data_IF_826365249051
#
_entry.id   IF_826365249051
#
_cell.length_a   1.000
_cell.length_b   1.000
_cell.length_c   1.000
_cell.angle_alpha   90.00
_cell.angle_beta   90.00
_cell.angle_gamma   90.00
#
_symmetry.space_group_name_H-M   'P 1'
#
loop_
_entity.id
_entity.type
_entity.pdbx_description
1 polymer ?
#
# COMPACT_ATOMS: atom_id res chain seq x y z
N UNK A 1 4.94 -9.20 10.07
CA UNK A 1 4.04 -9.13 8.86
C UNK A 1 2.80 -8.69 9.32
N UNK A 2 2.40 -7.23 9.03
CA UNK A 2 1.17 -6.83 9.35
C UNK A 2 0.30 -6.46 7.75
N UNK A 3 -0.41 -7.80 7.64
CA UNK A 3 -1.03 -7.65 6.58
C UNK A 3 -2.24 -6.60 6.20
N UNK A 4 -1.57 -6.26 5.10
CA UNK A 4 -2.89 -4.53 4.50
C UNK A 4 -4.41 -5.41 3.95
N UNK A 5 -5.03 -6.11 4.52
CA UNK A 5 -5.97 -6.94 4.04
C UNK A 5 -7.10 -5.81 3.72
N UNK A 6 -7.18 -4.60 4.46
CA UNK A 6 -8.62 -3.79 4.31
C UNK A 6 -7.50 -2.34 3.83
N UNK A 7 -7.81 -1.87 2.93
CA UNK A 7 -7.83 -0.60 2.73
C UNK A 7 -8.44 0.43 4.20
N UNK A 8 -7.66 1.46 4.56
CA UNK A 8 -8.48 2.50 6.06
C UNK A 8 -9.65 3.05 5.64
N UNK A 9 -10.39 3.55 4.24
CA UNK A 9 -11.66 3.37 4.10
C UNK A 9 -11.90 2.40 2.79
N UNK A 10 -12.52 1.30 3.52
CA UNK A 10 -13.00 0.31 2.48
C UNK A 10 -14.13 0.82 2.65
N UNK A 11 -14.48 0.78 1.13
CA UNK A 11 -16.13 1.51 0.70
C UNK A 11 -16.83 0.21 1.00
N UNK A 12 -16.60 -0.93 0.84
CA UNK A 12 -17.74 -2.18 0.42
C UNK A 12 -17.60 -2.37 1.86
N UNK A 13 -16.81 -2.34 2.89
CA UNK A 13 -16.86 -3.17 4.39
C UNK A 13 -17.95 -1.81 4.71
N UNK A 14 -17.69 -0.84 4.72
CA UNK A 14 -18.62 0.26 5.01
C UNK A 14 -19.62 0.77 5.09
N UNK A 15 -20.17 0.30 3.52
CA UNK A 15 -21.67 0.32 2.54
C UNK A 15 -22.59 -1.14 3.51
N UNK A 16 -21.13 -2.38 3.53
CA UNK A 16 -22.11 -3.39 4.37
C UNK A 16 -22.27 -3.31 6.05
N UNK A 17 -21.60 -2.41 6.56
CA UNK A 17 -21.87 -2.45 7.92
C UNK A 17 -23.00 -1.27 8.20
N UNK A 18 -23.31 -0.30 7.41
CA UNK A 18 -24.26 0.80 7.30
C UNK A 18 -25.27 0.27 6.80
N UNK A 19 -25.61 -0.80 5.51
CA UNK A 19 -26.91 -1.53 5.26
C UNK A 19 -27.42 -2.26 6.31
N UNK A 20 -26.19 -3.22 6.87
CA UNK A 20 -26.50 -4.23 8.13
C UNK A 20 -27.50 -3.12 9.15
N UNK A 21 -26.92 -2.49 9.63
CA UNK A 21 -27.30 -1.31 10.56
C UNK A 21 -28.93 -0.78 10.18
N UNK A 22 -28.75 -0.38 9.56
CA UNK A 22 -30.08 0.16 8.75
C UNK A 22 -31.01 -1.11 8.70
N UNK A 23 -30.68 -1.83 8.00
CA UNK A 23 -31.43 -3.25 8.40
C UNK A 23 -32.09 -3.78 9.44
N UNK A 24 -30.98 -4.07 10.27
CA UNK A 24 -30.95 -4.67 11.76
C UNK A 24 -32.35 -3.60 12.86
N UNK A 25 -32.05 -2.24 12.54
CA UNK A 25 -32.83 -0.83 12.93
C UNK A 25 -34.17 -0.85 12.19
N UNK A 26 -34.60 -1.00 11.19
CA UNK A 26 -35.83 -1.06 10.59
C UNK A 26 -36.57 -2.30 11.02
N UNK A 27 -35.78 -3.84 10.99
CA UNK A 27 -36.61 -5.02 11.14
C UNK A 27 -36.91 -4.70 12.65
N UNK A 28 -36.18 -4.32 13.88
CA UNK A 28 -36.67 -3.72 15.52
C UNK A 28 -37.59 -3.08 15.74
N UNK A 29 -38.15 -1.59 14.62
CA UNK A 29 -39.12 -0.97 14.73
C UNK A 29 -40.19 -1.67 14.19
N UNK A 30 -40.21 -3.06 13.66
CA UNK A 30 -41.26 -3.86 12.85
C UNK A 30 -41.51 -4.88 13.78
N UNK A 31 -40.80 -4.52 14.61
CA UNK A 31 -40.87 -6.03 15.91
C UNK A 31 -40.49 -7.63 15.59
N UNK A 32 -39.37 -7.42 14.43
CA UNK A 32 -39.10 -8.37 14.08
C UNK A 32 -37.77 -9.21 14.85
N UNK A 33 -36.95 -10.04 14.48
CA UNK A 33 -35.81 -10.46 14.76
C UNK A 33 -34.33 -9.80 14.55
N UNK A 34 -33.86 -8.69 15.13
CA UNK A 34 -32.89 -7.64 14.78
C UNK A 34 -31.75 -8.74 14.74
N UNK A 35 -31.35 -9.36 15.84
CA UNK A 35 -30.47 -10.27 16.24
C UNK A 35 -29.87 -10.93 14.80
N UNK A 36 -31.07 -11.13 14.81
CA UNK A 36 -30.56 -12.94 13.08
C UNK A 36 -29.82 -12.14 11.89
N UNK A 37 -30.39 -10.37 11.52
CA UNK A 37 -29.70 -10.24 10.72
C UNK A 37 -28.42 -8.72 11.28
N UNK A 38 -28.14 -8.35 12.24
CA UNK A 38 -27.06 -8.20 12.67
C UNK A 38 -26.05 -9.23 12.72
N UNK A 39 -26.36 -10.54 12.89
CA UNK A 39 -25.29 -11.50 13.06
C UNK A 39 -25.04 -11.77 11.57
N UNK A 40 -25.69 -11.91 10.67
CA UNK A 40 -25.95 -12.32 9.29
C UNK A 40 -24.83 -10.96 9.07
N UNK A 41 -24.45 -9.77 8.81
CA UNK A 41 -24.02 -8.77 8.68
C UNK A 41 -22.65 -9.30 8.62
N UNK A 42 -22.51 -9.26 10.10
CA UNK A 42 -21.21 -9.43 11.07
C UNK A 42 -20.64 -10.66 10.40
N UNK A 43 -21.33 -11.79 10.05
CA UNK A 43 -20.95 -13.34 9.62
C UNK A 43 -20.25 -12.65 7.61
N UNK A 44 -21.06 -12.20 7.27
CA UNK A 44 -20.34 -11.27 5.70
C UNK A 44 -19.03 -10.49 6.33
N UNK A 45 -19.36 -9.76 7.24
CA UNK A 45 -18.44 -8.93 7.70
C UNK A 45 -17.10 -9.55 7.25
N UNK A 46 -16.84 -10.85 8.22
CA UNK A 46 -15.93 -11.58 8.72
C UNK A 46 -15.65 -12.19 7.10
N UNK A 47 -16.64 -12.86 6.62
CA UNK A 47 -15.95 -13.33 5.39
C UNK A 47 -15.20 -12.26 4.24
N UNK A 48 -15.67 -11.31 4.33
CA UNK A 48 -15.12 -10.70 3.52
C UNK A 48 -13.79 -10.16 3.82
N UNK A 49 -13.60 -9.62 4.90
CA UNK A 49 -12.56 -9.78 5.58
C UNK A 49 -11.21 -10.60 5.11
N UNK A 50 -11.75 -12.04 5.93
CA UNK A 50 -11.36 -13.61 5.20
C UNK A 50 -10.81 -13.92 3.83
N UNK A 51 -11.36 -13.17 3.00
CA UNK A 51 -11.27 -12.88 1.20
C UNK A 51 -10.53 -12.33 0.99
N UNK A 52 -10.43 -10.90 1.69
CA UNK A 52 -9.12 -10.14 1.31
C UNK A 52 -8.02 -10.36 1.80
N UNK A 53 -7.85 -11.18 2.97
CA UNK A 53 -6.62 -11.80 3.73
C UNK A 53 -6.15 -12.47 2.79
N UNK A 54 -7.05 -13.64 1.81
CA UNK A 54 -6.59 -14.67 0.99
C UNK A 54 -6.31 -13.94 0.18
N UNK A 55 -6.86 -13.16 -0.55
CA UNK A 55 -6.40 -12.23 -1.51
C UNK A 55 -5.09 -11.53 -1.73
N UNK A 56 -4.48 -10.77 -0.48
CA UNK A 56 -3.19 -10.42 -0.20
C UNK A 56 -2.18 -11.45 -0.23
N UNK A 57 -2.61 -12.60 0.58
CA UNK A 57 -1.27 -13.56 0.83
C UNK A 57 -1.32 -13.98 -0.41
N UNK A 58 -2.30 -14.36 -1.65
CA UNK A 58 -2.22 -15.42 -2.21
C UNK A 58 -1.31 -14.44 -3.39
N UNK A 59 -1.33 -12.99 -3.32
CA UNK A 59 -0.73 -12.16 -4.13
C UNK A 59 1.01 -12.16 -3.54
N UNK A 60 1.44 -12.43 -2.31
CA UNK A 60 2.72 -12.40 -2.17
C UNK A 60 2.86 -13.73 -2.31
N UNK A 61 2.47 -14.85 -2.18
CA UNK A 61 2.87 -16.26 -2.80
C UNK A 61 3.18 -16.50 -3.89
N UNK A 62 2.06 -15.80 -4.84
CA UNK A 62 2.55 -15.93 -6.21
C UNK A 62 3.65 -15.00 -6.85
N UNK A 63 4.18 -13.95 -6.27
CA UNK A 63 4.77 -13.08 -6.40
C UNK A 63 6.58 -13.94 -5.44
N UNK A 64 6.15 -14.05 -4.82
CA UNK A 64 7.46 -15.25 -3.91
C UNK A 64 7.85 -16.27 -4.65
N UNK A 65 7.01 -17.18 -5.70
CA UNK A 65 7.12 -18.36 -6.15
C UNK A 65 7.72 -17.92 -7.08
N UNK A 66 7.34 -16.92 -8.04
CA UNK A 66 7.68 -16.33 -9.68
C UNK A 66 9.19 -16.00 -9.55
N UNK A 67 9.60 -14.84 -8.43
CA UNK A 67 11.44 -14.21 -8.09
C UNK A 67 12.04 -15.60 -8.47
N UNK A 68 11.66 -16.89 -7.33
CA UNK A 68 12.38 -17.89 -7.60
C UNK A 68 12.56 -18.38 -8.66
N UNK A 69 11.74 -18.57 -10.05
CA UNK A 69 12.01 -19.13 -10.96
C UNK A 69 12.68 -18.55 -12.34
N UNK A 70 12.33 -16.98 -11.91
CA UNK A 70 13.43 -15.83 -12.76
C UNK A 70 14.58 -15.82 -12.34
N UNK A 71 15.64 -16.99 -12.51
CA UNK A 71 16.91 -16.56 -12.61
C UNK A 71 17.29 -16.25 -14.02
N UNK A 72 18.24 -15.67 -14.26
CA UNK A 72 18.84 -14.71 -15.41
C UNK A 72 18.90 -16.15 -16.01
N UNK A 73 18.36 -16.68 -17.02
CA UNK A 73 18.49 -17.06 -18.71
C UNK A 73 18.83 -16.07 -19.28
N UNK A 74 20.40 -15.94 -19.87
CA UNK A 74 20.86 -15.03 -20.44
C UNK A 74 20.25 -15.37 -22.10
N UNK A 75 19.57 -16.31 -22.03
CA UNK A 75 19.22 -16.85 -23.70
C UNK A 75 18.26 -16.57 -24.38
N UNK A 76 17.48 -15.26 -23.99
CA UNK A 76 16.17 -14.97 -24.55
C UNK A 76 16.01 -13.25 -24.76
N UNK A 77 17.14 -12.83 -25.38
CA UNK A 77 16.92 -11.90 -26.06
C UNK A 77 16.45 -10.67 -25.47
N UNK A 78 16.22 -10.58 -24.38
CA UNK A 78 15.42 -9.30 -23.52
C UNK A 78 16.49 -8.90 -22.76
N UNK A 79 16.72 -7.56 -23.29
CA UNK A 79 17.74 -6.88 -22.64
C UNK A 79 18.00 -6.56 -20.69
N UNK A 80 19.01 -5.97 -20.22
CA UNK A 80 19.50 -6.16 -19.01
C UNK A 80 18.02 -6.26 -18.09
N UNK A 81 18.27 -7.45 -17.23
CA UNK A 81 16.82 -7.20 -16.51
C UNK A 81 16.94 -5.68 -15.45
N UNK A 82 15.87 -4.69 -15.51
CA UNK A 82 15.84 -4.02 -14.77
C UNK A 82 16.20 -4.11 -12.62
N UNK A 83 17.11 -3.23 -12.23
CA UNK A 83 17.41 -3.59 -11.09
C UNK A 83 16.27 -3.16 -10.39
N UNK A 84 15.24 -4.04 -10.23
CA UNK A 84 14.12 -3.81 -9.17
C UNK A 84 14.53 -4.70 -7.98
N UNK A 85 14.31 -3.92 -6.56
CA UNK A 85 14.32 -5.20 -5.66
C UNK A 85 13.68 -5.52 -5.59
N UNK A 86 13.59 -7.21 -5.03
CA UNK A 86 12.76 -8.24 -4.95
C UNK A 86 12.79 -8.62 -3.55
N UNK A 87 12.47 -7.61 -2.51
CA UNK A 87 11.84 -7.46 -1.49
C UNK A 87 10.55 -6.54 -1.54
N UNK A 88 8.93 -7.73 -1.53
CA UNK A 88 8.21 -6.85 -1.03
C UNK A 88 7.59 -6.37 0.24
N UNK A 89 7.58 -4.98 -0.27
CA UNK A 89 7.62 -4.58 1.31
C UNK A 89 5.92 -4.41 1.47
N UNK A 90 5.09 -4.24 1.00
CA UNK A 90 3.61 -4.45 1.16
C UNK A 90 2.75 -4.76 -0.13
N UNK A 91 1.32 -5.53 0.37
CA UNK A 91 0.50 -5.65 -1.10
C UNK A 91 -0.62 -4.67 -0.49
N UNK A 92 -0.81 -3.86 -1.06
CA UNK A 92 -2.04 -2.51 -1.17
C UNK A 92 -3.21 -2.90 -1.67
N UNK A 93 -4.18 -2.79 -1.17
CA UNK A 93 -5.18 -2.84 -1.87
C UNK A 93 -5.71 -1.67 -2.49
N UNK A 94 -6.48 -1.72 -4.04
CA UNK A 94 -6.15 -0.91 -4.85
C UNK A 94 -8.32 -0.17 -4.32
N UNK A 95 -7.75 1.11 -4.09
CA UNK A 95 -8.99 1.84 -3.67
C UNK A 95 -10.71 1.09 -4.90
N UNK A 96 -11.51 1.08 -4.42
CA UNK A 96 -12.69 1.25 -4.75
C UNK A 96 -12.70 -0.63 -5.70
N UNK A 97 -11.39 -1.50 -6.05
CA UNK A 97 -11.18 -2.40 -6.59
C UNK A 97 -11.06 -3.84 -5.35
N UNK A 98 -11.76 -4.68 -4.60
CA UNK A 98 -11.42 -5.49 -3.39
C UNK A 98 -10.52 -6.59 -3.94
N UNK A 99 -10.59 -7.06 -5.04
CA UNK A 99 -9.81 -8.22 -5.64
C UNK A 99 -8.77 -8.01 -6.51
N UNK A 100 -8.10 -6.60 -6.88
CA UNK A 100 -6.99 -6.16 -6.91
C UNK A 100 -6.24 -5.84 -5.79
N UNK A 101 -4.78 -6.30 -6.35
CA UNK A 101 -3.70 -5.74 -5.41
C UNK A 101 -2.67 -4.97 -5.87
N UNK A 102 -1.71 -4.02 -5.11
CA UNK A 102 -0.62 -3.47 -5.65
C UNK A 102 0.28 -3.89 -5.10
N UNK A 103 1.07 -4.47 -5.54
CA UNK A 103 2.61 -5.11 -4.87
C UNK A 103 3.55 -3.93 -4.78
N UNK A 104 3.99 -3.39 -3.55
CA UNK A 104 5.09 -2.48 -3.81
C UNK A 104 6.57 -2.88 -3.06
N UNK A 105 7.65 -2.90 -4.09
CA UNK A 105 8.65 -3.71 -4.08
C UNK A 105 9.98 -2.07 -3.91
N UNK A 106 10.47 -2.39 -2.93
CA UNK A 106 11.96 -1.52 -2.73
C UNK A 106 12.12 -0.73 -1.11
N UNK A 107 12.91 0.40 -1.05
CA UNK A 107 13.45 0.44 0.19
C UNK A 107 13.12 2.30 0.10
N UNK A 108 13.65 2.44 1.45
CA UNK A 108 13.21 4.40 1.48
C UNK A 108 13.70 5.28 0.27
N UNK A 109 14.69 4.35 -0.78
CA UNK A 109 14.84 5.07 -1.70
C UNK A 109 14.12 5.07 -3.40
N UNK A 110 13.47 3.83 -3.41
CA UNK A 110 13.10 3.23 -4.56
C UNK A 110 11.70 2.62 -4.20
N UNK A 111 10.75 2.83 -4.69
CA UNK A 111 9.45 2.02 -4.67
C UNK A 111 9.04 1.80 -6.01
N UNK A 112 8.54 0.65 -6.48
CA UNK A 112 7.72 0.04 -7.80
C UNK A 112 6.97 -0.46 -7.25
N UNK A 113 5.45 -0.44 -7.95
CA UNK A 113 4.31 -0.73 -8.29
C UNK A 113 4.51 -1.96 -9.25
N UNK A 114 3.50 -2.77 -9.05
CA UNK A 114 3.16 -4.10 -9.86
C UNK A 114 1.38 -4.43 -9.49
N UNK A 115 1.38 -4.39 -10.15
CA UNK A 115 -0.12 -4.40 -10.44
C UNK A 115 -0.20 -6.42 -10.30
N UNK A 116 -1.64 -6.86 -9.22
CA UNK A 116 -1.44 -8.20 -9.20
C UNK A 116 -1.46 -9.36 -10.05
N UNK A 117 -2.76 -9.12 -11.28
CA UNK A 117 -3.04 -9.44 -12.40
C UNK A 117 -1.88 -9.36 -13.50
N UNK A 118 -1.10 -7.96 -13.15
CA UNK A 118 0.32 -8.30 -14.25
C UNK A 118 1.63 -8.99 -13.28
N UNK A 119 1.36 -9.75 -12.05
CA UNK A 119 2.47 -10.63 -11.67
C UNK A 119 1.95 -12.28 -12.67
N UNK A 120 3.06 -12.43 -13.32
CA UNK A 120 4.76 -13.02 -13.07
C UNK A 120 5.74 -12.04 -13.90
N UNK A 121 5.00 -10.87 -14.41
CA UNK A 121 6.06 -10.48 -15.30
C UNK A 121 6.87 -8.86 -14.42
N UNK A 122 7.76 -9.18 -13.84
CA UNK A 122 8.86 -8.20 -13.77
C UNK A 122 9.23 -6.68 -13.91
N UNK A 123 8.74 -6.88 -15.29
CA UNK A 123 8.78 -6.14 -16.62
C UNK A 123 7.71 -4.81 -16.21
N UNK A 124 6.35 -5.48 -15.68
CA UNK A 124 5.14 -4.96 -15.64
C UNK A 124 5.39 -3.55 -14.09
N UNK A 125 7.09 -4.11 -13.52
CA UNK A 125 7.08 -2.71 -12.36
C UNK A 125 7.32 -1.81 -13.05
N UNK A 126 6.08 -0.74 -12.48
CA UNK A 126 6.57 0.71 -12.56
C UNK A 126 6.77 1.55 -11.78
N UNK A 127 7.78 2.70 -11.74
CA UNK A 127 8.39 3.24 -10.58
C UNK A 127 7.39 4.32 -10.07
N UNK A 128 7.38 4.15 -8.72
CA UNK A 128 6.13 5.21 -8.24
C UNK A 128 6.26 6.64 -7.96
N UNK A 129 8.23 6.85 -7.69
CA UNK A 129 8.38 8.19 -7.71
C UNK A 129 9.77 8.55 -8.73
N UNK A 130 9.28 9.86 -9.14
CA UNK A 130 10.53 10.39 -10.37
C UNK A 130 11.59 11.07 -9.90
N UNK A 131 11.63 11.75 -8.74
CA UNK A 131 12.25 12.02 -8.04
C UNK A 131 13.12 11.57 -6.95
N UNK A 132 13.96 11.42 -6.51
CA UNK A 132 14.32 10.80 -5.35
C UNK A 132 15.51 11.54 -4.76
N UNK A 133 15.08 11.43 -3.23
CA UNK A 133 16.10 12.24 -2.55
C UNK A 133 16.79 11.26 -1.75
N UNK A 134 17.87 10.89 -1.08
CA UNK A 134 18.97 9.93 -0.38
C UNK A 134 17.54 10.03 1.07
N UNK A 135 17.50 9.09 1.63
CA UNK A 135 16.81 8.74 2.95
C UNK A 135 17.57 9.79 4.28
N UNK A 136 17.03 11.04 4.38
CA UNK A 136 17.72 11.80 5.88
C UNK A 136 17.62 11.28 7.00
N UNK A 137 18.66 11.45 7.87
CA UNK A 137 18.59 10.94 9.27
C UNK A 137 17.52 11.64 9.98
N UNK A 138 16.94 10.77 9.50
CA UNK A 138 15.14 10.68 10.18
C UNK A 138 15.37 10.53 11.97
N UNK A 139 16.31 9.61 12.33
CA UNK A 139 16.57 9.63 13.90
C UNK A 139 16.84 10.32 14.68
N UNK A 140 17.52 11.09 14.32
CA UNK A 140 17.33 12.81 15.44
C UNK A 140 16.48 13.62 15.30
N UNK A 141 15.94 13.76 14.17
CA UNK A 141 14.55 14.83 13.99
C UNK A 141 13.27 14.14 14.75
N UNK A 142 13.17 12.48 14.85
CA UNK A 142 12.11 11.80 15.28
C UNK A 142 11.82 12.17 16.98
N UNK A 143 13.49 12.54 17.68
CA UNK A 143 13.01 12.54 19.18
C UNK A 143 12.86 14.16 19.53
N UNK A 144 12.65 15.13 18.17
CA UNK A 144 12.29 16.61 18.75
C UNK A 144 10.95 16.97 17.78
N UNK A 145 10.86 16.04 17.14
CA UNK A 145 9.61 16.25 16.15
C UNK A 145 8.25 14.84 16.16
N UNK A 146 7.29 15.69 17.39
CA UNK A 146 6.43 13.87 17.48
C UNK A 146 5.46 13.87 16.65
N UNK A 147 5.18 14.77 15.18
CA UNK A 147 4.63 14.78 14.21
C UNK A 147 4.94 13.77 13.06
N UNK A 148 6.70 14.22 13.20
CA UNK A 148 7.48 13.07 12.06
C UNK A 148 7.22 11.52 12.68
N UNK A 149 7.37 11.44 14.17
CA UNK A 149 7.62 10.32 14.67
C UNK A 149 6.31 9.51 14.23
N UNK A 150 5.22 10.65 14.47
CA UNK A 150 3.73 9.84 14.43
C UNK A 150 3.55 9.34 12.99
N UNK A 151 4.27 10.02 11.83
CA UNK A 151 3.85 9.58 10.67
C UNK A 151 5.13 8.57 9.96
N UNK A 152 6.52 8.46 10.92
CA UNK A 152 7.30 7.04 10.48
C UNK A 152 6.45 6.35 11.41
N UNK A 153 5.61 5.96 12.72
CA UNK A 153 5.26 5.17 12.72
C UNK A 153 4.20 4.36 12.25
N UNK A 154 3.02 5.27 11.51
CA UNK A 154 2.07 4.75 10.69
C UNK A 154 2.55 4.40 9.25
N UNK A 155 3.36 5.09 8.46
CA UNK A 155 3.86 5.02 7.57
C UNK A 155 4.81 4.08 7.50
N UNK A 156 4.21 2.44 6.60
CA UNK A 156 5.18 1.16 6.33
C UNK A 156 6.31 1.20 5.21
N UNK A 157 5.85 2.15 4.13
CA UNK A 157 6.43 2.48 2.91
C UNK A 157 6.90 3.96 2.93
N UNK A 158 7.81 4.53 3.25
CA UNK A 158 8.03 5.84 3.56
C UNK A 158 9.08 6.23 2.75
N UNK A 159 8.94 6.76 1.69
CA UNK A 159 10.20 7.33 0.61
C UNK A 159 9.99 9.01 0.93
N UNK A 160 11.57 9.41 0.31
CA UNK A 160 12.03 11.04 0.68
C UNK A 160 12.02 11.48 -1.21
N UNK A 161 10.84 12.20 -1.41
CA UNK A 161 10.52 12.95 -2.82
C UNK A 161 11.07 14.87 -2.33
N UNK A 162 11.70 15.09 -3.52
CA UNK A 162 11.96 16.65 -3.49
C UNK A 162 10.82 17.40 -3.67
N UNK A 163 10.39 18.20 -3.20
CA UNK A 163 9.61 19.39 -3.13
C UNK A 163 9.99 20.57 -4.29
N UNK A 164 9.13 21.41 -4.10
CA UNK A 164 9.49 22.35 -5.38
C UNK A 164 10.40 23.43 -4.92
N UNK A 165 10.22 23.94 -3.72
CA UNK A 165 11.47 24.30 -2.98
C UNK A 165 12.62 24.18 -3.05
N UNK A 166 13.03 22.53 -3.60
CA UNK A 166 14.01 21.81 -3.01
C UNK A 166 14.61 20.85 -2.07
N UNK A 167 13.73 21.51 -0.77
CA UNK A 167 13.34 20.13 0.62
C UNK A 167 13.22 19.06 0.32
N UNK A 168 12.84 18.31 1.41
CA UNK A 168 12.09 16.47 1.00
C UNK A 168 10.95 16.83 2.13
N UNK A 169 10.01 16.01 1.14
CA UNK A 169 9.11 15.60 1.73
C UNK A 169 8.69 14.29 1.71
N UNK A 170 8.75 14.03 2.60
CA UNK A 170 8.31 12.16 3.13
C UNK A 170 7.23 12.09 2.57
N UNK A 171 6.65 10.97 2.22
CA UNK A 171 5.71 10.61 1.65
C UNK A 171 5.24 8.78 1.81
N UNK A 172 4.16 8.17 1.77
CA UNK A 172 4.12 6.88 1.31
C UNK A 172 3.60 6.32 0.54
N UNK A 173 4.66 5.01 -0.02
CA UNK A 173 4.23 4.71 -1.18
C UNK A 173 2.64 3.64 -1.69
N UNK A 174 2.15 3.51 -0.29
CA UNK A 174 0.47 3.42 -0.48
C UNK A 174 -0.27 4.19 -1.03
N UNK A 175 -0.18 5.09 -0.61
CA UNK A 175 -1.01 6.62 -0.71
C UNK A 175 -0.65 6.98 -1.20
N UNK A 176 0.57 6.52 -2.98
CA UNK A 176 0.89 7.71 -3.62
C UNK A 176 0.25 8.23 -5.10
N UNK A 177 -1.15 8.39 -5.08
CA UNK A 177 -1.83 8.79 -5.96
C UNK A 177 -2.45 10.23 -6.12
N UNK A 178 -3.08 10.89 -7.24
CA UNK A 178 -3.22 12.11 -7.27
C UNK A 178 -4.10 12.96 -6.03
N UNK A 179 -4.76 11.93 -5.35
CA UNK A 179 -6.12 12.57 -4.63
C UNK A 179 -6.13 12.49 -3.18
N UNK A 180 -4.67 11.44 -3.13
CA UNK A 180 -4.20 11.01 -1.53
C UNK A 180 -2.76 11.50 -1.45
N UNK A 181 -1.65 11.57 -2.10
CA UNK A 181 -0.26 11.39 -2.05
C UNK A 181 0.05 13.46 -1.06
N UNK A 182 -1.09 14.42 -1.38
CA UNK A 182 -0.19 15.37 -0.31
C UNK A 182 -0.60 15.44 0.82
N UNK A 183 -1.98 14.53 1.42
CA UNK A 183 -2.86 14.01 2.81
C UNK A 183 -1.64 13.17 3.49
N UNK A 184 -0.93 12.38 2.82
CA UNK A 184 0.07 11.28 3.52
C UNK A 184 1.30 11.62 3.39
N UNK A 185 1.75 12.75 3.22
CA UNK A 185 3.03 13.46 3.65
C UNK A 185 3.39 14.67 4.61
N UNK A 186 4.51 14.39 5.16
CA UNK A 186 4.90 14.77 5.88
C UNK A 186 6.15 15.64 5.37
N UNK A 187 6.62 16.95 5.20
CA UNK A 187 7.33 18.16 4.46
C UNK A 187 8.26 18.52 5.53
N UNK A 188 9.67 18.07 5.23
CA UNK A 188 10.88 18.46 5.65
C UNK A 188 11.73 19.99 5.42
N UNK A 189 11.19 21.10 5.29
CA UNK A 189 11.52 22.63 5.08
C UNK A 189 12.87 22.72 5.11
N UNK A 190 13.49 22.36 6.24
CA UNK A 190 15.19 22.35 7.00
C UNK A 190 16.09 21.31 6.64
N UNK A 191 15.45 20.37 5.58
CA UNK A 191 16.21 19.56 4.99
C UNK A 191 16.47 19.55 3.12
N UNK A 192 17.25 19.69 2.90
CA UNK A 192 17.35 19.64 1.49
C UNK A 192 18.08 18.60 0.71
N UNK A 193 17.59 18.47 -0.44
CA UNK A 193 16.69 16.96 -1.06
C UNK A 193 18.57 16.58 -1.71
N UNK A 194 19.02 15.99 -1.52
CA UNK A 194 19.97 14.94 -2.16
C UNK A 194 20.15 14.29 -3.20
N UNK A 195 20.31 14.81 -4.51
CA UNK A 195 19.51 13.45 -5.61
C UNK A 195 20.60 12.50 -5.78
N UNK A 196 19.34 11.15 -5.62
CA UNK A 196 20.55 9.84 -5.67
C UNK A 196 20.89 10.12 -7.63
N UNK A 197 22.03 9.95 -7.59
CA UNK A 197 22.89 8.93 -9.22
C UNK A 197 21.56 8.19 -9.69
N UNK A 198 21.29 9.30 -11.13
CA UNK A 198 20.46 8.55 -12.18
C UNK A 198 21.54 7.04 -12.69
N UNK A 199 20.59 6.01 -12.42
CA UNK A 199 21.47 4.48 -12.97
C UNK A 199 20.96 4.64 -14.59
#
# INVERSE_FOLDING_TARGET
YYGETLFIIDVWLWALLALGVWWSARTEKRGGSWRAKALLVFVLACLYTSYNWVVTDSAWFTFAMNNQKVRPSEENGLGPKPDIPTKVTAASQVPFWPFQRKLLLGDHNRFYAIPSDAIPSPWAAEPITQSRCDWPDVAAMRRTNSQLDGFLIWSRTPFAERAADGSIILRDARCYDPLTRERFSFALPDVECVELPSE
#
